data_IF_336712725520
#
_entry.id   IF_336712725520
#
_cell.length_a   1.000
_cell.length_b   1.000
_cell.length_c   1.000
_cell.angle_alpha   90.00
_cell.angle_beta   90.00
_cell.angle_gamma   90.00
#
_symmetry.space_group_name_H-M   'P 1'
#
loop_
_entity.id
_entity.type
_entity.pdbx_description
1 polymer ?
#
# COMPACT_ATOMS: atom_id res chain seq x y z
N UNK A 1 -51.54 -68.01 -4.29
CA UNK A 1 -51.16 -67.44 -5.15
C UNK A 1 -50.84 -65.78 -4.29
N UNK A 2 -50.21 -65.38 -3.32
CA UNK A 2 -49.93 -64.17 -2.26
C UNK A 2 -49.18 -63.42 -3.15
N UNK A 3 -50.01 -61.97 -3.58
CA UNK A 3 -49.15 -61.18 -3.56
C UNK A 3 -48.61 -60.15 -2.06
N UNK A 4 -47.39 -60.01 -2.45
CA UNK A 4 -46.41 -58.78 -1.46
C UNK A 4 -46.74 -57.77 -2.20
N UNK A 5 -47.43 -57.04 -1.41
CA UNK A 5 -47.09 -55.69 -1.57
C UNK A 5 -45.78 -54.56 -1.25
N UNK A 6 -44.82 -54.39 -1.98
CA UNK A 6 -43.68 -53.68 -1.12
C UNK A 6 -43.83 -52.20 -0.84
N UNK A 7 -43.54 -51.64 0.22
CA UNK A 7 -43.84 -50.53 0.25
C UNK A 7 -42.26 -49.49 0.46
N UNK A 8 -41.94 -49.28 -0.68
CA UNK A 8 -40.64 -48.12 -0.31
C UNK A 8 -41.03 -46.91 -0.05
N UNK A 9 -40.26 -46.58 1.21
CA UNK A 9 -40.18 -45.36 2.00
C UNK A 9 -38.62 -44.86 1.10
N UNK A 10 -38.98 -43.80 0.72
CA UNK A 10 -37.77 -42.61 0.02
C UNK A 10 -37.77 -41.99 1.54
N UNK A 11 -36.88 -41.58 2.25
CA UNK A 11 -36.02 -40.67 2.68
C UNK A 11 -35.44 -39.69 2.30
N UNK A 12 -35.78 -38.85 1.78
CA UNK A 12 -34.81 -37.78 1.59
C UNK A 12 -33.83 -37.00 2.63
N UNK A 13 -33.04 -37.37 2.75
CA UNK A 13 -31.69 -36.67 3.64
C UNK A 13 -31.87 -35.46 3.04
N UNK A 14 -32.12 -34.43 3.06
CA UNK A 14 -32.12 -32.89 3.57
C UNK A 14 -30.78 -32.97 4.08
N UNK A 15 -29.42 -32.55 3.20
CA UNK A 15 -28.42 -31.91 3.41
C UNK A 15 -28.25 -30.64 3.54
N UNK A 16 -28.49 -29.95 4.59
CA UNK A 16 -28.60 -28.55 4.94
C UNK A 16 -27.11 -28.38 5.23
N UNK A 17 -26.42 -27.79 3.55
CA UNK A 17 -25.00 -27.25 3.87
C UNK A 17 -25.38 -25.58 4.28
N UNK A 18 -24.70 -25.68 5.66
CA UNK A 18 -24.35 -24.33 6.12
C UNK A 18 -23.01 -23.83 5.35
N UNK A 19 -23.89 -22.88 4.52
CA UNK A 19 -23.12 -21.94 4.13
C UNK A 19 -22.27 -20.83 4.84
N UNK A 20 -21.30 -21.13 5.50
CA UNK A 20 -20.50 -19.93 6.47
C UNK A 20 -20.57 -18.69 5.60
N UNK A 21 -21.45 -17.77 5.74
CA UNK A 21 -21.05 -16.44 4.96
C UNK A 21 -19.92 -16.21 5.56
N UNK A 22 -18.96 -16.19 5.02
CA UNK A 22 -17.83 -15.44 4.79
C UNK A 22 -18.34 -13.73 4.16
N UNK A 23 -17.75 -13.28 5.75
CA UNK A 23 -18.18 -11.39 6.20
C UNK A 23 -17.04 -11.47 4.07
N UNK A 24 -17.39 -9.75 3.45
CA UNK A 24 -16.65 -9.48 2.74
C UNK A 24 -15.42 -9.09 3.66
N UNK A 25 -14.33 -8.84 2.89
CA UNK A 25 -13.14 -8.67 3.96
C UNK A 25 -13.13 -6.94 3.74
N UNK A 26 -12.64 -6.21 4.85
CA UNK A 26 -12.79 -4.93 5.00
C UNK A 26 -12.26 -4.20 3.77
N UNK A 27 -12.22 -3.47 2.89
CA UNK A 27 -11.56 -2.04 1.98
C UNK A 27 -10.07 -1.94 2.47
N UNK A 28 -9.26 -2.27 1.99
CA UNK A 28 -7.88 -1.47 1.88
C UNK A 28 -7.46 -0.46 1.98
N UNK A 29 -6.94 -0.15 3.32
CA UNK A 29 -7.08 1.30 3.67
C UNK A 29 -5.45 1.83 2.16
N UNK A 30 -4.48 1.24 1.78
CA UNK A 30 -3.38 1.44 1.18
C UNK A 30 -4.06 1.31 -0.80
N UNK A 31 -5.11 0.83 -0.83
CA UNK A 31 -5.42 0.43 -2.61
C UNK A 31 -6.15 1.46 -2.63
N UNK A 32 -6.38 2.94 -1.84
CA UNK A 32 -6.95 4.11 -2.83
C UNK A 32 -5.20 4.91 -3.28
N UNK A 33 -5.43 5.41 -4.14
CA UNK A 33 -4.63 5.69 -5.06
C UNK A 33 -4.30 7.07 -5.08
N UNK A 34 -3.54 8.04 -5.02
CA UNK A 34 -3.57 9.28 -5.21
C UNK A 34 -3.93 9.36 -6.85
N UNK A 35 -4.69 10.32 -6.89
CA UNK A 35 -5.26 11.08 -8.52
C UNK A 35 -4.65 12.40 -8.88
N UNK A 36 -4.38 12.08 -10.46
CA UNK A 36 -4.06 13.12 -11.05
C UNK A 36 -5.25 14.76 -11.27
N UNK A 37 -4.87 15.61 -11.53
CA UNK A 37 -5.72 16.66 -11.75
C UNK A 37 -7.12 15.85 -12.55
N UNK A 38 -6.89 15.25 -13.65
CA UNK A 38 -7.50 14.87 -14.55
C UNK A 38 -8.53 13.51 -13.64
N UNK A 39 -8.42 13.20 -12.50
CA UNK A 39 -8.91 12.01 -11.51
C UNK A 39 -8.65 11.08 -11.82
N UNK A 40 -7.53 10.69 -12.84
CA UNK A 40 -6.70 9.38 -12.92
C UNK A 40 -5.83 9.14 -11.84
N UNK A 41 -5.43 7.61 -11.57
CA UNK A 41 -4.83 7.26 -10.58
C UNK A 41 -3.53 7.63 -11.17
N UNK A 42 -2.51 8.03 -10.15
CA UNK A 42 -1.39 8.54 -10.56
C UNK A 42 0.02 7.42 -10.69
N UNK A 43 -0.27 6.71 -11.40
CA UNK A 43 0.90 5.39 -11.90
C UNK A 43 1.90 5.17 -12.49
N UNK A 44 3.01 4.40 -12.39
CA UNK A 44 3.96 4.18 -13.22
C UNK A 44 4.03 3.66 -14.62
N UNK A 45 4.43 2.90 -15.15
CA UNK A 45 4.59 2.22 -16.61
C UNK A 45 3.86 1.08 -16.29
N UNK A 46 4.58 0.31 -15.10
CA UNK A 46 3.77 -0.61 -14.75
C UNK A 46 2.61 -0.96 -14.57
N UNK A 47 2.11 0.44 -13.69
CA UNK A 47 0.59 0.45 -13.21
C UNK A 47 0.68 0.50 -11.94
N UNK A 48 1.93 0.52 -10.73
CA UNK A 48 2.07 0.15 -9.74
C UNK A 48 1.36 1.81 -9.25
N UNK A 49 0.49 1.84 -8.47
CA UNK A 49 -0.03 3.47 -7.50
C UNK A 49 1.06 3.85 -6.49
N UNK A 50 0.40 4.79 -6.06
CA UNK A 50 0.86 5.35 -4.77
C UNK A 50 -0.46 5.77 -3.99
N UNK A 51 -0.39 4.69 -2.73
CA UNK A 51 -1.42 5.30 -1.88
C UNK A 51 -1.77 6.92 -1.63
N UNK A 52 -2.81 6.81 -1.34
CA UNK A 52 -3.21 8.42 -0.24
C UNK A 52 -3.12 8.34 1.13
N UNK A 53 -3.12 7.15 1.43
CA UNK A 53 -2.97 6.93 3.12
C UNK A 53 -1.69 6.07 3.72
N UNK A 54 -1.36 5.61 2.83
CA UNK A 54 0.11 4.82 3.66
C UNK A 54 1.50 5.19 2.83
N UNK A 55 2.16 5.28 3.72
CA UNK A 55 3.61 5.63 3.86
C UNK A 55 4.11 4.47 2.48
N UNK A 56 5.68 5.24 1.90
CA UNK A 56 6.09 4.09 1.08
C UNK A 56 7.10 3.51 2.15
N UNK A 57 6.98 2.02 2.14
CA UNK A 57 8.75 1.71 3.00
C UNK A 57 9.09 0.68 1.64
N UNK A 58 10.39 0.15 1.75
CA UNK A 58 11.10 -1.46 1.60
C UNK A 58 10.81 -2.13 2.54
N UNK A 59 10.49 -2.93 2.03
CA UNK A 59 10.18 -4.04 3.48
C UNK A 59 9.08 -3.50 4.81
N UNK A 60 8.16 -3.35 4.61
CA UNK A 60 7.10 -2.65 5.52
C UNK A 60 6.71 -4.05 6.36
N UNK A 61 6.48 -3.48 8.11
CA UNK A 61 6.37 -4.62 8.84
C UNK A 61 4.93 -5.12 8.70
N UNK A 62 4.75 -6.35 8.57
CA UNK A 62 3.02 -6.94 8.08
C UNK A 62 2.71 -7.01 9.27
N UNK A 63 1.29 -6.23 9.39
CA UNK A 63 0.37 -6.01 10.60
C UNK A 63 -0.37 -7.39 10.15
N UNK A 64 -1.27 -7.47 9.11
CA UNK A 64 -2.24 -8.50 8.58
C UNK A 64 -3.27 -7.83 9.29
N UNK A 65 -4.06 -7.00 9.74
CA UNK A 65 -5.26 -6.99 10.83
C UNK A 65 -6.37 -5.81 10.13
N UNK A 66 -7.30 -5.88 10.63
CA UNK A 66 -8.40 -4.99 10.81
C UNK A 66 -7.70 -3.81 11.06
N UNK A 67 -8.15 -2.75 11.35
CA UNK A 67 -7.84 -1.43 11.80
C UNK A 67 -8.93 -0.41 11.79
N UNK A 68 -8.99 0.33 12.53
CA UNK A 68 -10.48 1.56 12.45
C UNK A 68 -9.91 2.74 12.39
N UNK A 69 -9.85 2.89 11.36
CA UNK A 69 -9.70 4.20 10.88
C UNK A 69 -10.54 5.72 10.59
N UNK A 70 -10.27 6.92 10.86
CA UNK A 70 -10.90 7.72 10.07
C UNK A 70 -9.91 8.98 9.16
N UNK A 71 -10.52 8.31 8.60
CA UNK A 71 -10.26 8.84 7.05
C UNK A 71 -11.30 10.44 6.82
N UNK A 72 -9.65 11.52 6.12
CA UNK A 72 -9.47 12.90 5.80
C UNK A 72 -8.93 13.24 4.49
N UNK A 73 -7.87 14.33 5.50
CA UNK A 73 -6.51 13.85 4.19
C UNK A 73 -5.18 13.32 4.52
N UNK A 74 -5.54 13.26 6.07
CA UNK A 74 -4.83 12.18 6.34
C UNK A 74 -6.06 10.95 6.71
N UNK A 75 -5.41 9.37 7.05
CA UNK A 75 -6.30 8.60 7.85
C UNK A 75 -5.69 8.52 9.28
N UNK A 76 -6.19 7.99 10.12
CA UNK A 76 -5.45 7.91 11.40
C UNK A 76 -6.74 6.34 11.96
N UNK A 77 -5.49 5.67 11.85
CA UNK A 77 -5.78 4.23 12.36
C UNK A 77 -5.41 4.20 13.86
N UNK A 78 -6.53 2.74 14.34
CA UNK A 78 -6.22 1.83 15.80
C UNK A 78 -6.37 0.56 15.16
N UNK A 79 -5.80 -0.23 16.35
CA UNK A 79 -6.59 -1.50 16.31
C UNK A 79 -8.24 -1.36 16.92
N UNK A 80 -9.42 -2.36 16.24
CA UNK A 80 -10.85 -2.72 16.98
C UNK A 80 -10.26 -3.00 18.76
N UNK A 81 -11.41 -2.95 18.80
CA UNK A 81 -11.73 -3.19 20.31
C UNK A 81 -11.88 -4.48 20.45
N UNK A 82 -11.55 -5.24 21.53
CA UNK A 82 -11.33 -6.57 22.22
C UNK A 82 -12.26 -7.75 21.98
N UNK A 83 -13.52 -7.06 21.10
CA UNK A 83 -14.38 -7.66 20.46
C UNK A 83 -14.65 -7.62 19.17
N UNK A 84 -13.48 -6.92 18.28
CA UNK A 84 -13.12 -6.91 17.04
C UNK A 84 -14.27 -5.76 16.20
N UNK A 85 -14.50 -4.88 16.91
CA UNK A 85 -15.29 -3.20 16.73
C UNK A 85 -14.35 -2.13 16.51
N UNK A 86 -15.21 -1.46 15.98
CA UNK A 86 -14.79 0.11 15.72
C UNK A 86 -15.13 0.82 16.65
N UNK A 87 -14.84 1.33 17.71
CA UNK A 87 -15.34 2.33 18.87
C UNK A 87 -15.52 4.19 17.83
N UNK A 88 -15.27 3.84 16.53
CA UNK A 88 -14.62 5.06 16.02
C UNK A 88 -14.48 5.21 14.22
N UNK A 89 -14.43 5.48 13.55
CA UNK A 89 -14.32 5.27 12.36
C UNK A 89 -14.58 4.15 11.80
N UNK A 90 -14.06 3.87 9.88
CA UNK A 90 -14.51 2.79 9.69
C UNK A 90 -13.54 1.61 9.91
N UNK A 91 -13.64 0.35 9.39
CA UNK A 91 -13.03 -0.83 9.21
C UNK A 91 -12.32 -0.83 8.19
N UNK A 92 -10.82 -0.87 7.73
CA UNK A 92 -10.27 -1.21 6.82
C UNK A 92 -9.05 -2.17 7.25
N UNK A 93 -8.91 -2.77 5.79
CA UNK A 93 -7.51 -3.84 6.28
C UNK A 93 -6.34 -3.13 6.18
N UNK A 94 -5.63 -3.18 6.49
CA UNK A 94 -4.13 -3.22 7.37
C UNK A 94 -3.09 -3.90 7.08
N UNK A 95 -3.06 -4.80 5.76
CA UNK A 95 -1.72 -5.57 5.09
C UNK A 95 -0.70 -5.30 6.21
N UNK A 96 0.04 -3.93 5.57
CA UNK A 96 1.38 -4.00 6.15
C UNK A 96 1.45 -2.28 7.36
N UNK A 97 2.25 -2.66 8.59
CA UNK A 97 1.58 -1.49 9.50
C UNK A 97 2.65 -2.00 10.99
N UNK A 98 2.44 -1.09 11.69
CA UNK A 98 3.15 -1.06 13.30
C UNK A 98 2.49 -0.05 13.62
N UNK A 99 2.31 -0.24 15.12
CA UNK A 99 2.06 0.04 16.51
C UNK A 99 2.87 1.64 16.46
N UNK A 100 2.83 2.47 16.74
CA UNK A 100 3.22 3.67 16.56
C UNK A 100 2.74 4.87 17.76
N UNK A 101 3.55 5.09 18.07
CA UNK A 101 2.74 6.22 20.00
C UNK A 101 1.28 5.76 20.51
N UNK A 102 1.04 4.36 20.47
CA UNK A 102 -0.66 4.04 20.46
C UNK A 102 -1.73 4.24 19.60
N UNK A 103 -1.04 4.67 18.00
CA UNK A 103 -1.62 4.67 16.84
C UNK A 103 -1.57 3.33 16.12
N UNK A 104 -2.26 2.74 14.88
CA UNK A 104 -1.49 2.17 14.14
C UNK A 104 -1.48 3.01 12.92
N UNK A 105 0.11 2.54 12.11
CA UNK A 105 0.51 3.11 11.13
C UNK A 105 0.74 2.17 9.75
N UNK A 106 -0.34 2.37 8.63
CA UNK A 106 -0.14 1.47 7.65
C UNK A 106 0.81 1.73 6.85
N UNK A 107 1.42 0.88 5.93
CA UNK A 107 2.43 1.73 4.71
C UNK A 107 2.16 0.43 3.73
N UNK A 108 2.23 1.64 2.56
CA UNK A 108 2.32 0.67 1.13
C UNK A 108 4.04 -0.05 0.89
N UNK A 109 3.87 -1.37 0.12
CA UNK A 109 5.24 -2.31 0.22
C UNK A 109 5.64 -1.77 -1.78
N UNK A 110 6.80 -1.60 -1.36
CA UNK A 110 7.41 -0.59 -2.57
C UNK A 110 8.40 -1.47 -2.78
N UNK A 111 9.12 -1.01 -4.46
CA UNK A 111 10.56 -2.23 -4.60
C UNK A 111 11.43 -0.98 -4.42
N UNK A 112 12.46 -1.53 -3.75
CA UNK A 112 13.69 -1.02 -3.70
C UNK A 112 14.64 0.07 -4.66
N UNK A 113 14.85 1.07 -4.34
CA UNK A 113 15.29 1.63 -5.31
C UNK A 113 17.36 1.16 -5.33
N UNK A 114 17.52 0.49 -4.12
CA UNK A 114 18.95 0.18 -4.34
C UNK A 114 18.81 -1.23 -4.54
N UNK A 115 17.53 -2.16 -4.12
CA UNK A 115 17.39 -3.57 -5.00
C UNK A 115 17.55 -3.52 -5.99
N UNK A 116 16.85 -2.10 -6.92
CA UNK A 116 16.75 -2.31 -8.29
C UNK A 116 18.54 -2.01 -8.82
N UNK A 117 19.08 -1.52 -8.33
CA UNK A 117 20.63 -0.91 -9.03
C UNK A 117 20.72 0.61 -9.03
N UNK A 118 19.90 0.99 -8.56
CA UNK A 118 19.38 2.45 -8.88
C UNK A 118 20.11 3.56 -7.46
N UNK A 119 20.51 3.19 -6.86
CA UNK A 119 20.58 4.04 -5.92
C UNK A 119 22.26 4.21 -5.63
N UNK A 120 22.71 5.33 -5.22
CA UNK A 120 24.95 5.56 -5.40
C UNK A 120 25.41 4.84 -4.31
N UNK A 121 25.69 3.55 -4.49
CA UNK A 121 26.42 3.23 -3.09
C UNK A 121 27.61 3.90 -2.88
N UNK A 122 28.01 3.74 -1.40
CA UNK A 122 29.02 4.54 -0.36
C UNK A 122 29.29 5.55 -1.03
N UNK A 123 28.05 6.64 -1.71
CA UNK A 123 28.96 8.14 -1.88
C UNK A 123 28.02 8.91 -0.60
N UNK A 124 29.50 9.48 0.18
CA UNK A 124 28.81 10.35 1.36
C UNK A 124 28.44 11.35 0.41
N UNK A 125 27.30 12.11 1.16
CA UNK A 125 26.36 12.89 0.49
C UNK A 125 27.07 14.23 0.44
N UNK A 126 27.61 14.35 -1.07
CA UNK A 126 27.85 15.43 -1.88
C UNK A 126 27.06 16.89 -2.12
N UNK A 127 25.98 16.45 -2.18
CA UNK A 127 24.79 17.89 -2.51
C UNK A 127 24.97 18.85 -1.56
N UNK A 128 24.12 20.19 -2.02
CA UNK A 128 23.62 21.26 -1.25
C UNK A 128 22.12 21.30 -0.94
N UNK A 129 21.35 20.24 -1.53
CA UNK A 129 20.06 19.66 -1.23
C UNK A 129 19.37 19.58 0.84
N UNK A 130 18.07 19.12 0.48
CA UNK A 130 18.08 18.93 1.65
C UNK A 130 17.97 17.39 1.35
N UNK A 131 18.73 16.50 2.83
CA UNK A 131 18.36 15.29 3.45
C UNK A 131 16.85 14.85 4.12
N UNK A 132 16.08 13.69 3.27
CA UNK A 132 14.94 13.72 4.02
C UNK A 132 15.40 12.28 4.70
N UNK A 133 14.65 12.05 5.85
CA UNK A 133 15.16 10.91 6.87
C UNK A 133 14.58 10.20 6.78
N UNK A 134 13.37 9.96 5.74
CA UNK A 134 12.30 9.37 5.80
C UNK A 134 12.28 8.29 4.77
N UNK A 135 11.45 7.81 3.85
CA UNK A 135 11.12 6.64 3.11
C UNK A 135 10.14 7.80 2.08
N UNK A 136 10.41 7.44 0.89
CA UNK A 136 9.99 8.85 -0.01
C UNK A 136 9.93 7.60 -1.27
N UNK A 137 8.77 7.93 -2.46
CA UNK A 137 8.73 7.74 -3.88
C UNK A 137 9.29 8.65 -4.33
N UNK A 138 10.07 7.34 -5.35
CA UNK A 138 10.63 8.33 -6.71
C UNK A 138 10.22 7.85 -7.77
N UNK A 139 10.20 8.35 -9.16
CA UNK A 139 10.19 7.95 -10.08
C UNK A 139 11.27 7.88 -10.76
N UNK A 140 11.76 6.83 -11.34
CA UNK A 140 13.49 6.56 -11.96
C UNK A 140 13.25 6.35 -13.23
N UNK A 141 13.73 7.14 -14.18
CA UNK A 141 13.80 6.93 -15.90
C UNK A 141 15.24 7.03 -16.04
N UNK A 142 15.61 5.98 -16.97
CA UNK A 142 16.82 6.01 -18.34
C UNK A 142 17.35 4.55 -17.96
N UNK A 143 18.23 4.29 -18.66
CA UNK A 143 19.11 2.89 -18.81
C UNK A 143 20.51 3.21 -18.25
N UNK A 144 21.22 2.06 -17.97
CA UNK A 144 22.34 1.32 -16.79
C UNK A 144 23.04 3.01 -16.47
N UNK A 145 24.23 3.85 -16.10
CA UNK A 145 24.56 4.45 -15.57
C UNK A 145 23.69 5.69 -15.62
N UNK A 146 23.29 5.96 -16.55
CA UNK A 146 22.31 7.73 -16.69
C UNK A 146 20.90 7.77 -16.18
N UNK A 147 20.67 6.92 -15.39
CA UNK A 147 19.19 7.36 -14.46
C UNK A 147 19.43 8.27 -13.70
N UNK A 148 18.36 9.22 -13.59
CA UNK A 148 18.11 10.07 -13.21
C UNK A 148 16.62 9.83 -12.22
N UNK A 149 16.28 9.69 -10.80
CA UNK A 149 15.22 9.63 -10.43
C UNK A 149 14.62 11.14 -9.57
N UNK A 150 13.49 11.13 -9.88
CA UNK A 150 12.91 12.47 -9.30
C UNK A 150 11.78 12.13 -8.17
N UNK A 151 11.39 13.01 -7.51
CA UNK A 151 10.67 12.79 -6.38
C UNK A 151 9.44 13.07 -6.81
N UNK A 152 8.64 11.85 -6.24
CA UNK A 152 6.99 12.12 -6.01
C UNK A 152 6.45 12.00 -5.27
N UNK A 153 6.83 12.22 -3.79
CA UNK A 153 5.88 11.55 -2.10
C UNK A 153 6.33 11.41 -1.58
N UNK A 154 6.51 11.70 -0.91
CA UNK A 154 6.40 11.38 0.92
C UNK A 154 4.89 11.11 1.21
N UNK A 155 4.12 10.02 1.49
CA UNK A 155 3.25 9.88 2.19
C UNK A 155 1.76 10.60 1.91
N UNK A 156 1.91 10.82 0.80
CA UNK A 156 1.14 12.25 -0.22
C UNK A 156 1.44 13.78 0.72
N UNK A 157 1.08 15.11 -0.23
CA UNK A 157 0.00 14.80 -1.10
C UNK A 157 0.15 15.34 -2.78
N UNK A 158 0.03 14.19 -3.31
CA UNK A 158 -0.18 14.65 -4.56
C UNK A 158 1.44 14.90 -5.95
N UNK A 159 1.96 13.76 -6.33
CA UNK A 159 2.78 14.35 -7.41
C UNK A 159 2.93 15.68 -8.37
N UNK A 160 3.50 16.47 -8.81
CA UNK A 160 3.14 17.44 -9.40
C UNK A 160 1.95 17.43 -10.29
N UNK A 161 1.46 18.82 -10.15
CA UNK A 161 0.09 18.16 -10.62
C UNK A 161 0.33 18.34 -12.32
N UNK A 162 -0.02 17.16 -13.20
CA UNK A 162 0.47 17.10 -14.53
C UNK A 162 1.67 16.21 -14.77
N UNK A 163 2.17 15.57 -13.67
CA UNK A 163 3.24 14.81 -13.78
C UNK A 163 3.09 13.39 -13.71
N UNK A 164 3.13 12.54 -14.95
CA UNK A 164 3.44 11.02 -14.89
C UNK A 164 4.60 10.58 -14.57
N UNK A 165 4.81 9.51 -13.67
CA UNK A 165 6.09 8.89 -13.88
C UNK A 165 5.59 7.68 -15.33
N UNK A 166 6.35 8.13 -16.56
CA UNK A 166 6.67 7.13 -17.28
C UNK A 166 8.14 5.93 -17.31
N UNK A 167 8.48 6.30 -16.04
CA UNK A 167 9.68 5.35 -15.45
C UNK A 167 8.75 4.31 -14.79
N UNK A 168 9.72 3.63 -13.44
CA UNK A 168 9.50 3.03 -12.33
C UNK A 168 8.79 3.35 -11.28
N UNK A 169 8.22 3.60 -10.38
CA UNK A 169 8.28 3.90 -9.02
C UNK A 169 9.02 2.93 -7.71
N UNK A 170 9.86 3.49 -7.72
CA UNK A 170 10.54 3.03 -6.53
C UNK A 170 10.82 3.95 -5.40
N UNK A 171 11.05 3.30 -3.93
CA UNK A 171 11.06 3.45 -2.44
C UNK A 171 12.42 4.09 -2.32
N UNK A 172 12.85 4.77 -1.97
CA UNK A 172 14.22 5.94 -1.98
C UNK A 172 14.02 5.85 -0.24
N UNK A 173 14.43 4.58 0.45
CA UNK A 173 14.57 4.98 2.52
C UNK A 173 15.06 5.81 2.86
N UNK A 174 16.66 6.38 2.67
CA UNK A 174 17.53 7.84 2.40
C UNK A 174 17.56 8.20 0.90
N UNK A 175 18.01 9.66 1.22
CA UNK A 175 18.70 10.13 -0.04
C UNK A 175 18.41 11.75 0.10
N UNK A 176 18.36 12.32 -0.59
CA UNK A 176 18.67 14.03 -1.20
C UNK A 176 18.37 14.55 -1.87
N UNK A 177 17.47 15.49 -2.34
CA UNK A 177 17.45 16.24 -3.60
C UNK A 177 18.35 17.39 -3.93
N UNK A 178 18.74 17.24 -5.47
CA UNK A 178 19.32 18.09 -5.86
C UNK A 178 18.51 19.14 -5.94
N UNK A 179 19.80 20.52 -6.78
CA UNK A 179 19.39 21.97 -6.89
C UNK A 179 18.62 21.96 -8.63
N UNK A 180 18.76 20.46 -9.03
CA UNK A 180 18.08 20.31 -10.21
C UNK A 180 16.68 19.89 -9.97
N UNK A 181 16.59 19.22 -8.78
CA UNK A 181 15.21 18.24 -8.36
C UNK A 181 15.19 17.25 -8.87
N UNK A 182 16.11 16.55 -9.19
CA UNK A 182 16.72 15.04 -9.06
C UNK A 182 16.78 14.80 -7.66
N UNK A 183 16.63 13.77 -7.45
CA UNK A 183 17.29 12.62 -5.98
C UNK A 183 17.92 11.98 -6.47
N UNK A 184 18.99 11.72 -5.27
CA UNK A 184 20.09 10.77 -4.87
C UNK A 184 19.71 10.50 -4.08
N UNK A 185 19.55 8.27 -4.42
CA UNK A 185 19.31 7.57 -3.05
C UNK A 185 20.22 7.02 -2.90
N UNK A 186 20.16 6.67 -1.56
CA UNK A 186 21.25 6.69 -0.90
C UNK A 186 21.23 5.49 -0.19
N UNK A 187 22.15 4.58 0.48
CA UNK A 187 22.28 2.94 0.82
C UNK A 187 22.73 3.58 2.77
#
# INVERSE_FOLDING_TARGET
MITRKLVITIACLLIATTAEANDPLPPDLCAEPVRGATGEPYADREGQTISRFCDPRVDPPVLDKEVCCSVGEVATCKLPDAVGRCTSGMKFWCEHGEAVGGKIECYQDGPSTCAAGLCKPGQDYIGNGAIFDDSSWVCCQGEDDDFECMYVGESGPHPPAGVVCDGSLTVCSWGATNEDGTVDCLD
#
